data_IF_708308050966
#
_entry.id   IF_708308050966
#
_cell.length_a   1.000
_cell.length_b   1.000
_cell.length_c   1.000
_cell.angle_alpha   90.00
_cell.angle_beta   90.00
_cell.angle_gamma   90.00
#
_symmetry.space_group_name_H-M   'P 1'
#
loop_
_entity.id
_entity.type
_entity.pdbx_description
1 polymer ?
#
# COMPACT_ATOMS: atom_id res chain seq x y z
N UNK A 1 -3.19 1.50 -17.86
CA UNK A 1 -3.87 2.59 -17.55
C UNK A 1 -4.72 2.48 -16.19
N UNK A 2 -5.13 2.09 -16.11
CA UNK A 2 -6.37 2.05 -14.80
C UNK A 2 -5.82 0.89 -13.88
N UNK A 3 -4.39 -0.25 -14.13
CA UNK A 3 -3.86 -0.52 -12.77
C UNK A 3 -2.94 0.58 -12.12
N UNK A 4 -2.33 1.67 -12.86
CA UNK A 4 -1.62 2.69 -12.13
C UNK A 4 -2.11 3.41 -11.15
N UNK A 5 -3.73 4.16 -11.72
CA UNK A 5 -4.28 4.43 -10.78
C UNK A 5 -4.67 4.18 -9.52
N UNK A 6 -5.02 2.70 -9.90
CA UNK A 6 -5.52 1.80 -8.19
C UNK A 6 -4.68 1.29 -7.75
N UNK A 7 -3.11 1.11 -8.03
CA UNK A 7 -1.82 1.26 -7.14
C UNK A 7 -1.33 2.36 -6.57
N UNK A 8 -1.37 3.67 -7.11
CA UNK A 8 -1.61 5.18 -7.16
C UNK A 8 -2.21 5.11 -5.32
N UNK A 9 -3.20 4.96 -5.14
CA UNK A 9 -4.74 4.87 -4.33
C UNK A 9 -4.41 4.26 -3.51
N UNK A 10 -3.68 2.51 -3.80
CA UNK A 10 -3.86 1.91 -2.30
C UNK A 10 -2.36 2.34 -1.89
N UNK A 11 -1.00 2.02 -2.84
CA UNK A 11 0.33 3.27 -2.12
C UNK A 11 -0.19 4.44 -1.13
N UNK A 12 -1.01 5.11 -1.59
CA UNK A 12 -1.51 6.06 -0.71
C UNK A 12 -2.53 5.67 0.63
N UNK A 13 -3.44 4.95 0.37
CA UNK A 13 -3.87 4.63 1.26
C UNK A 13 -3.03 3.51 2.72
N UNK A 14 -2.18 2.95 2.22
CA UNK A 14 -1.12 2.33 2.98
C UNK A 14 -0.07 3.20 4.16
N UNK A 15 -0.71 4.42 2.88
CA UNK A 15 1.00 5.82 3.63
C UNK A 15 2.21 5.21 3.29
N UNK A 16 2.24 4.68 2.19
CA UNK A 16 3.46 4.15 1.68
C UNK A 16 4.13 5.60 1.50
N UNK A 17 5.48 6.05 1.14
CA UNK A 17 6.27 7.25 0.64
C UNK A 17 6.49 7.42 -0.59
N UNK A 18 6.63 8.43 -1.30
CA UNK A 18 7.19 8.13 -2.51
C UNK A 18 8.41 7.45 -2.78
N UNK A 19 9.46 7.66 -1.88
CA UNK A 19 10.46 7.38 -2.08
C UNK A 19 10.33 5.65 -1.60
N UNK A 20 9.92 4.90 -1.15
CA UNK A 20 9.35 3.70 -0.79
C UNK A 20 8.78 2.96 -1.79
N UNK A 21 7.38 4.04 -3.07
CA UNK A 21 7.11 3.10 -4.14
C UNK A 21 8.17 2.93 -4.97
N UNK A 22 9.25 4.29 -5.14
CA UNK A 22 10.19 4.12 -5.80
C UNK A 22 11.02 2.40 -5.77
N UNK A 23 11.22 2.49 -4.56
CA UNK A 23 12.21 1.43 -4.13
C UNK A 23 11.26 -0.23 -4.63
N UNK A 24 9.78 0.16 -4.03
CA UNK A 24 8.51 -1.16 -4.45
C UNK A 24 8.83 -1.67 -6.21
N UNK A 25 8.23 -0.44 -6.99
CA UNK A 25 8.37 -0.90 -7.93
C UNK A 25 9.53 -1.27 -8.95
N UNK A 26 11.15 -1.28 -8.33
CA UNK A 26 12.15 -1.86 -8.74
C UNK A 26 11.80 -3.40 -8.45
N UNK A 27 11.73 -3.41 -7.53
CA UNK A 27 11.31 -5.13 -6.60
C UNK A 27 10.62 -5.49 -7.94
N UNK A 28 9.53 -5.36 -8.87
CA UNK A 28 9.38 -6.27 -9.93
C UNK A 28 10.02 -5.68 -11.49
N UNK A 29 11.02 -6.75 -11.46
CA UNK A 29 11.55 -7.25 -12.67
C UNK A 29 11.10 -7.31 -13.92
N UNK A 30 9.95 -7.75 -13.94
CA UNK A 30 8.78 -8.99 -15.04
C UNK A 30 8.41 -7.11 -15.60
N UNK A 31 7.86 -6.39 -14.64
CA UNK A 31 6.98 -5.54 -14.96
C UNK A 31 7.94 -4.44 -15.99
N UNK A 32 9.13 -4.21 -15.17
CA UNK A 32 9.83 -2.67 -15.92
C UNK A 32 10.43 -3.49 -17.41
N UNK A 33 11.11 -4.78 -17.54
CA UNK A 33 10.77 -5.41 -18.59
C UNK A 33 10.30 -5.27 -19.63
N UNK A 34 8.82 -5.23 -19.13
CA UNK A 34 7.69 -5.25 -20.72
C UNK A 34 7.28 -3.46 -20.69
N UNK A 35 7.45 -2.95 -19.79
CA UNK A 35 7.73 -0.98 -20.06
C UNK A 35 8.68 -0.92 -21.07
N UNK A 36 10.16 -1.31 -20.52
CA UNK A 36 11.03 -0.65 -21.81
C UNK A 36 11.41 -1.47 -22.82
N UNK A 37 10.53 -2.63 -23.46
CA UNK A 37 10.17 -3.12 -24.51
C UNK A 37 9.66 -2.38 -25.26
N UNK A 38 8.70 -1.97 -24.51
CA UNK A 38 7.18 -1.28 -25.26
C UNK A 38 7.17 0.39 -25.27
N UNK A 39 8.07 0.90 -24.25
CA UNK A 39 8.29 2.13 -24.06
C UNK A 39 9.35 2.95 -23.74
N UNK A 40 10.63 2.27 -23.96
CA UNK A 40 12.16 2.53 -23.79
C UNK A 40 12.26 2.84 -22.39
N UNK A 41 11.19 2.92 -21.50
CA UNK A 41 11.22 3.88 -20.11
C UNK A 41 10.06 3.08 -18.85
N UNK A 42 10.39 2.53 -17.84
CA UNK A 42 9.38 2.20 -17.16
C UNK A 42 8.54 3.23 -16.97
N UNK A 43 7.47 3.28 -17.35
CA UNK A 43 6.56 4.28 -18.13
C UNK A 43 5.25 4.04 -16.69
N UNK A 44 5.27 2.72 -16.03
CA UNK A 44 4.41 2.71 -15.33
C UNK A 44 4.88 3.03 -13.74
N UNK A 45 5.95 2.96 -13.56
CA UNK A 45 6.08 3.36 -12.50
C UNK A 45 6.31 5.81 -11.96
N UNK A 46 6.53 5.72 -13.71
CA UNK A 46 6.48 7.46 -13.19
C UNK A 46 4.85 7.52 -13.21
N UNK A 47 3.84 6.91 -13.66
CA UNK A 47 2.61 7.80 -13.84
C UNK A 47 2.26 7.14 -12.42
N UNK A 48 2.45 6.33 -11.80
CA UNK A 48 2.32 6.11 -10.70
C UNK A 48 2.57 7.07 -9.10
N UNK A 49 3.96 7.43 -9.67
CA UNK A 49 4.71 8.23 -8.70
C UNK A 49 3.78 9.80 -9.18
N UNK A 50 3.53 10.28 -10.05
CA UNK A 50 2.61 11.23 -10.64
C UNK A 50 1.30 11.44 -9.73
N UNK A 51 0.47 10.26 -10.32
CA UNK A 51 -0.55 10.29 -9.80
C UNK A 51 -0.63 10.07 -7.86
N UNK A 52 0.22 9.68 -7.68
CA UNK A 52 0.59 9.10 -5.57
C UNK A 52 0.49 10.56 -5.22
N UNK A 53 1.40 11.82 -6.11
CA UNK A 53 1.65 12.94 -5.60
C UNK A 53 0.62 14.07 -5.68
N UNK A 54 -0.57 13.41 -6.58
CA UNK A 54 -1.35 14.18 -7.33
C UNK A 54 -3.00 13.83 -6.18
N UNK A 55 -2.99 12.15 -5.89
CA UNK A 55 -3.82 11.80 -4.26
C UNK A 55 -3.41 12.83 -3.13
N UNK A 56 -1.99 12.44 -3.35
CA UNK A 56 -1.14 13.26 -1.52
C UNK A 56 -1.61 14.68 -1.50
N UNK A 57 -2.15 15.23 -2.91
CA UNK A 57 -1.95 16.84 -2.60
C UNK A 57 -3.86 17.32 -2.24
N UNK A 58 -4.31 16.34 -2.80
CA UNK A 58 -6.00 16.02 -2.26
C UNK A 58 -5.88 15.47 -0.65
N UNK A 59 -5.73 15.22 -0.19
CA UNK A 59 -5.35 14.92 1.32
C UNK A 59 -6.65 14.09 2.11
N UNK A 60 -6.96 13.17 0.58
CA UNK A 60 -7.48 12.22 0.96
C UNK A 60 -7.85 10.75 2.15
N UNK A 61 -6.57 10.99 2.62
CA UNK A 61 -6.27 10.06 3.80
C UNK A 61 -6.30 10.42 5.57
N UNK A 62 -6.26 11.54 5.53
CA UNK A 62 -6.67 11.94 7.00
C UNK A 62 -7.77 11.93 7.66
N UNK A 63 -8.39 10.84 6.88
CA UNK A 63 -10.47 10.52 7.60
C UNK A 63 -10.64 9.26 7.82
N UNK A 64 -9.82 8.54 7.54
CA UNK A 64 -9.29 6.73 8.12
C UNK A 64 -8.51 6.64 9.42
N UNK A 65 -8.83 7.56 10.09
CA UNK A 65 -8.05 7.45 11.64
C UNK A 65 -9.12 6.00 12.47
N UNK A 66 -8.94 4.37 11.82
CA UNK A 66 -9.83 3.63 12.42
C UNK A 66 -9.48 3.87 13.92
N UNK A 67 -10.50 4.19 14.84
CA UNK A 67 -10.48 4.27 15.98
C UNK A 67 -9.87 3.14 16.62
N UNK A 68 -8.96 2.67 17.26
CA UNK A 68 -8.71 1.74 18.46
C UNK A 68 -10.05 1.46 19.52
N UNK A 69 -10.65 1.17 18.96
CA UNK A 69 -11.48 0.07 19.84
C UNK A 69 -12.03 -1.18 19.73
N UNK A 70 -10.86 -1.80 19.46
CA UNK A 70 -10.73 -3.03 19.96
C UNK A 70 -11.56 -3.30 21.69
N UNK A 71 -12.66 -3.47 22.15
CA UNK A 71 -12.82 -4.01 23.25
C UNK A 71 -11.76 -4.68 23.68
N UNK A 72 -11.38 -4.89 24.97
CA UNK A 72 -10.16 -5.78 25.59
C UNK A 72 -11.19 -7.21 25.48
N UNK A 73 -10.46 -8.26 24.74
CA UNK A 73 -10.74 -9.93 24.66
C UNK A 73 -11.54 -9.87 26.24
N UNK A 74 -12.42 -10.38 25.89
CA UNK A 74 -13.51 -11.04 26.83
C UNK A 74 -13.05 -11.97 27.44
N UNK A 75 -12.63 -12.27 29.02
CA UNK A 75 -12.51 -13.28 29.79
C UNK A 75 -12.82 -14.79 29.37
N UNK A 76 -13.91 -14.99 28.52
CA UNK A 76 -14.40 -16.22 28.22
C UNK A 76 -14.07 -16.79 27.31
N UNK A 77 -13.20 -16.33 26.20
CA UNK A 77 -12.32 -16.56 25.63
C UNK A 77 -10.77 -17.12 25.61
N UNK A 78 -10.38 -17.30 26.84
CA UNK A 78 -8.99 -17.63 27.22
C UNK A 78 -8.97 -19.35 27.04
N UNK A 79 -8.08 -19.71 26.64
CA UNK A 79 -8.21 -21.48 26.33
C UNK A 79 -7.45 -21.69 28.10
N UNK A 80 -8.10 -22.41 28.51
CA UNK A 80 -7.56 -23.10 29.84
C UNK A 80 -6.66 -23.46 29.70
N UNK A 81 -5.26 -22.63 30.81
CA UNK A 81 -3.85 -23.57 30.86
C UNK A 81 -4.30 -24.73 31.39
N UNK A 82 -3.92 -25.91 30.81
CA UNK A 82 -4.09 -27.30 31.55
C UNK A 82 -3.27 -27.18 32.61
N UNK A 83 -3.59 -27.26 33.82
CA UNK A 83 -2.65 -27.60 35.14
C UNK A 83 -1.94 -29.31 34.83
N UNK A 84 -1.10 -29.28 34.07
CA UNK A 84 0.06 -30.67 34.64
C UNK A 84 0.71 -30.94 35.96
N UNK A 85 -0.36 -31.75 36.68
CA UNK A 85 0.73 -32.39 37.54
C UNK A 85 0.01 -33.89 37.71
#
# INVERSE_FOLDING_TARGET
MLLAELDALYFYLYGIGRSDIDFIMETFPIAKRKDEVQYRTYRTKYVILEIHGEIAHLDLGDDYRASPKTRPADDRVAHRVGARA
#
